data_IF_708613331694
#
_entry.id   IF_708613331694
#
_cell.length_a   1.000
_cell.length_b   1.000
_cell.length_c   1.000
_cell.angle_alpha   90.00
_cell.angle_beta   90.00
_cell.angle_gamma   90.00
#
_symmetry.space_group_name_H-M   'P 1'
#
loop_
_entity.id
_entity.type
_entity.pdbx_description
1 polymer ?
#
# COMPACT_ATOMS: atom_id res chain seq x y z
N UNK A 1 -15.19 -4.89 8.49
CA UNK A 1 -14.67 -3.45 8.04
C UNK A 1 -13.47 -3.24 7.43
N UNK A 2 -12.78 -4.52 7.37
CA UNK A 2 -11.08 -4.19 6.27
C UNK A 2 -11.81 -3.97 4.94
N UNK A 3 -12.53 -4.65 4.26
CA UNK A 3 -13.59 -5.16 3.42
C UNK A 3 -13.93 -3.45 2.72
N UNK A 4 -14.15 -2.69 3.10
CA UNK A 4 -14.29 -1.07 2.96
C UNK A 4 -12.92 -0.60 1.87
N UNK A 5 -11.73 -0.58 2.91
CA UNK A 5 -10.78 0.29 2.27
C UNK A 5 -10.15 -0.46 1.40
N UNK A 6 -10.10 -1.65 1.22
CA UNK A 6 -9.61 -2.93 0.19
C UNK A 6 -10.70 -2.64 -1.42
N UNK A 7 -12.14 -2.09 -1.28
CA UNK A 7 -12.30 -1.55 -2.05
C UNK A 7 -12.38 -0.40 -2.64
N UNK A 8 -11.99 0.60 -1.93
CA UNK A 8 -11.61 1.70 -1.99
C UNK A 8 -10.43 2.02 -2.86
N UNK A 9 -9.09 1.38 -2.20
CA UNK A 9 -7.90 1.71 -2.92
C UNK A 9 -8.10 0.51 -4.07
N UNK A 10 -8.53 -0.70 -4.32
CA UNK A 10 -9.28 -1.59 -5.33
C UNK A 10 -9.51 -0.37 -6.21
N UNK A 11 -10.32 0.34 -6.33
CA UNK A 11 -10.84 1.64 -7.10
C UNK A 11 -9.84 2.65 -7.40
N UNK A 12 -9.28 2.80 -6.42
CA UNK A 12 -8.33 4.17 -6.98
C UNK A 12 -7.48 3.73 -8.14
N UNK A 13 -6.74 2.36 -7.61
CA UNK A 13 -5.71 1.78 -8.42
C UNK A 13 -5.96 1.30 -10.02
N UNK A 14 -7.34 0.86 -9.93
CA UNK A 14 -7.98 0.84 -11.48
C UNK A 14 -8.52 2.06 -12.53
N UNK A 15 -8.21 3.03 -11.35
CA UNK A 15 -9.10 4.31 -11.72
C UNK A 15 -10.30 4.66 -11.77
N UNK A 16 -11.43 3.87 -11.32
CA UNK A 16 -13.09 4.12 -11.18
C UNK A 16 -13.07 5.43 -10.86
N UNK A 17 -13.89 6.12 -11.51
CA UNK A 17 -14.14 7.84 -11.36
C UNK A 17 -15.49 7.80 -10.35
N UNK A 18 -15.91 6.94 -9.46
CA UNK A 18 -16.93 6.91 -8.72
C UNK A 18 -16.45 7.48 -7.22
N UNK A 19 -15.20 6.28 -7.10
CA UNK A 19 -14.06 6.06 -6.35
C UNK A 19 -13.27 7.33 -6.31
N UNK A 20 -12.87 7.63 -7.12
CA UNK A 20 -11.69 9.22 -7.11
C UNK A 20 -12.51 9.95 -7.02
N UNK A 21 -13.69 10.46 -7.57
CA UNK A 21 -13.99 11.65 -6.74
C UNK A 21 -14.70 11.51 -5.67
N UNK A 22 -14.22 10.68 -4.48
CA UNK A 22 -15.24 10.37 -3.06
C UNK A 22 -13.93 10.56 -2.58
N UNK A 23 -12.82 9.75 -2.73
CA UNK A 23 -11.13 10.06 -2.29
C UNK A 23 -10.90 11.30 -1.93
N UNK A 24 -11.02 11.83 -3.12
CA UNK A 24 -10.06 13.30 -3.83
C UNK A 24 -10.92 14.46 -2.97
N UNK A 25 -12.25 14.42 -2.59
CA UNK A 25 -13.15 15.41 -2.31
C UNK A 25 -12.32 16.84 -1.33
N UNK A 26 -11.88 16.09 -0.49
CA UNK A 26 -11.29 16.77 0.38
C UNK A 26 -9.44 17.03 0.38
N UNK A 27 -8.93 16.52 -0.81
CA UNK A 27 -7.96 16.26 -1.15
C UNK A 27 -7.41 17.83 -2.00
N UNK A 28 -6.52 18.45 -2.26
CA UNK A 28 -5.64 19.94 -2.47
C UNK A 28 -5.61 19.34 -4.21
N UNK A 29 -6.04 20.09 -5.07
CA UNK A 29 -5.74 20.28 -6.83
C UNK A 29 -5.00 19.56 -7.31
N UNK A 30 -3.49 19.87 -6.65
CA UNK A 30 -2.39 19.02 -7.19
C UNK A 30 -2.81 17.06 -6.60
N UNK A 31 -2.81 16.92 -5.12
CA UNK A 31 -3.27 15.37 -4.91
C UNK A 31 -4.07 15.29 -5.83
N UNK A 32 -5.58 15.78 -5.67
CA UNK A 32 -6.61 14.95 -6.83
C UNK A 32 -5.76 15.16 -8.52
N UNK A 33 -5.11 15.95 -9.13
CA UNK A 33 -4.55 15.67 -10.11
C UNK A 33 -3.85 14.69 -10.36
N UNK A 34 -2.75 14.03 -9.55
CA UNK A 34 -1.72 13.04 -9.08
C UNK A 34 -3.21 11.87 -9.07
N UNK A 35 -3.66 11.57 -8.80
CA UNK A 35 -4.70 10.48 -8.20
C UNK A 35 -5.77 10.12 -9.69
N UNK A 36 -6.23 11.18 -10.19
CA UNK A 36 -6.58 10.90 -11.76
C UNK A 36 -6.05 10.65 -12.54
N UNK A 37 -4.37 10.37 -12.18
CA UNK A 37 -3.60 9.82 -13.25
C UNK A 37 -3.87 8.86 -12.96
N UNK A 38 -4.62 7.90 -12.31
CA UNK A 38 -4.45 6.18 -12.35
C UNK A 38 -5.83 5.60 -13.31
N UNK A 39 -6.67 7.12 -13.76
CA UNK A 39 -7.92 6.52 -15.10
C UNK A 39 -6.77 6.16 -16.45
N UNK A 40 -5.44 6.76 -16.59
CA UNK A 40 -4.73 6.86 -17.39
C UNK A 40 -3.78 5.75 -17.77
N UNK A 41 -3.23 4.78 -16.44
CA UNK A 41 -2.59 3.72 -16.70
C UNK A 41 -3.32 3.03 -15.09
N UNK A 42 -4.17 2.32 -15.79
CA UNK A 42 -4.89 1.64 -14.78
C UNK A 42 -3.91 0.60 -13.85
N UNK A 43 -4.38 -0.04 -13.14
CA UNK A 43 -3.90 -1.26 -12.53
C UNK A 43 -5.23 -2.33 -12.53
N UNK A 44 -4.94 -3.88 -13.61
CA UNK A 44 -5.60 -4.90 -12.92
C UNK A 44 -5.86 -4.98 -11.29
N UNK A 45 -6.57 -5.24 -11.05
CA UNK A 45 -6.32 -5.49 -9.32
C UNK A 45 -7.42 -6.28 -9.10
N UNK A 46 -6.78 -7.30 -8.06
CA UNK A 46 -7.75 -8.84 -7.59
C UNK A 46 -7.88 -8.72 -6.56
N UNK A 47 -8.77 -8.58 -5.47
CA UNK A 47 -8.79 -9.14 -4.01
C UNK A 47 -8.30 -10.70 -3.64
N UNK A 48 -8.26 -10.47 -2.74
CA UNK A 48 -7.40 -12.46 -2.46
C UNK A 48 -8.32 -12.63 -1.50
N UNK A 49 -8.90 -13.82 -1.93
CA UNK A 49 -9.97 -14.57 -0.80
C UNK A 49 -9.29 -14.97 0.22
N UNK A 50 -9.88 -15.10 1.17
CA UNK A 50 -9.32 -15.74 2.76
C UNK A 50 -7.74 -14.84 3.28
N UNK A 51 -7.44 -13.68 3.05
CA UNK A 51 -6.11 -13.27 2.99
C UNK A 51 -4.90 -13.96 4.17
N UNK A 52 -4.56 -14.85 3.49
CA UNK A 52 -3.05 -15.68 4.33
C UNK A 52 -2.08 -14.44 4.50
N UNK A 53 -2.20 -13.10 4.42
CA UNK A 53 -1.47 -12.00 4.87
C UNK A 53 -1.25 -11.01 3.16
N UNK A 54 -1.94 -11.08 2.67
CA UNK A 54 -2.31 -9.99 1.64
C UNK A 54 -3.60 -9.83 0.77
N UNK A 55 -3.91 -8.55 0.85
CA UNK A 55 -5.64 -8.27 0.30
C UNK A 55 -5.52 -7.90 -0.47
N UNK A 56 -4.95 -7.40 -1.44
CA UNK A 56 -5.06 -7.16 -3.01
C UNK A 56 -3.51 -7.48 -3.82
N UNK A 57 -3.52 -7.75 -5.21
CA UNK A 57 -2.71 -8.06 -6.17
C UNK A 57 -2.99 -7.23 -6.67
N UNK A 58 -1.66 -6.17 -7.71
CA UNK A 58 -2.16 -5.18 -8.60
C UNK A 58 -1.25 -5.50 -9.31
N UNK A 59 -2.02 -5.85 -10.69
CA UNK A 59 -0.93 -5.75 -12.29
C UNK A 59 -0.53 -4.82 -13.31
N UNK A 60 0.11 -4.56 -13.45
CA UNK A 60 0.07 -3.49 -14.87
C UNK A 60 1.68 -3.69 -15.97
N UNK A 61 1.13 -3.92 -17.02
CA UNK A 61 2.39 -4.67 -17.55
C UNK A 61 3.86 -4.52 -17.48
N UNK A 62 3.99 -3.39 -16.79
CA UNK A 62 5.26 -2.56 -16.79
C UNK A 62 5.19 -3.53 -14.94
N UNK A 63 4.61 -3.59 -14.01
CA UNK A 63 5.02 -3.87 -12.77
C UNK A 63 3.97 -4.28 -12.02
N UNK A 64 3.86 -5.56 -11.08
CA UNK A 64 2.86 -6.37 -10.49
C UNK A 64 3.47 -6.34 -8.86
N UNK A 65 2.73 -5.82 -7.71
CA UNK A 65 2.58 -5.98 -6.37
C UNK A 65 1.38 -6.99 -5.85
N UNK A 66 2.34 -7.06 -4.35
CA UNK A 66 1.21 -7.72 -3.46
C UNK A 66 1.03 -6.54 -2.24
N UNK A 67 -0.22 -6.83 -2.33
CA UNK A 67 -0.67 -5.63 -1.26
C UNK A 67 -1.52 -6.01 -0.19
N UNK A 68 -1.15 -5.16 1.35
CA UNK A 68 -1.54 -5.51 2.86
C UNK A 68 -2.15 -4.05 3.44
N UNK A 69 -3.26 -4.19 3.36
CA UNK A 69 -3.88 -2.99 3.99
C UNK A 69 -3.86 -3.17 5.66
N UNK A 70 -3.74 -1.79 5.80
CA UNK A 70 -4.18 -1.69 7.32
C UNK A 70 -4.94 0.39 6.91
N UNK A 71 -5.59 0.01 8.29
CA UNK A 71 -6.32 1.18 8.36
C UNK A 71 -7.07 1.61 10.23
N UNK A 72 -6.51 2.38 10.58
CA UNK A 72 -6.87 2.82 11.67
C UNK A 72 -6.54 4.30 12.15
N UNK A 73 -7.63 4.61 12.67
CA UNK A 73 -7.30 6.03 13.47
C UNK A 73 -6.60 6.61 14.41
N UNK A 74 -5.48 6.08 14.37
CA UNK A 74 -4.52 6.32 15.12
C UNK A 74 -3.31 6.08 13.95
N UNK A 75 -2.38 7.14 14.20
CA UNK A 75 -1.27 7.05 12.93
C UNK A 75 -0.43 5.80 13.16
N UNK A 76 -0.08 5.57 14.25
CA UNK A 76 1.08 4.21 14.68
C UNK A 76 0.09 3.07 14.69
N UNK A 77 0.65 1.94 14.33
CA UNK A 77 0.77 0.51 13.99
C UNK A 77 2.20 0.05 14.36
N UNK A 78 1.77 -0.86 16.12
CA UNK A 78 2.90 -1.89 16.53
C UNK A 78 2.80 -3.25 16.19
N UNK A 79 3.24 -4.15 15.41
CA UNK A 79 2.54 -5.33 14.70
C UNK A 79 3.25 -6.31 16.27
N UNK A 80 3.96 -6.09 17.08
CA UNK A 80 3.51 -6.82 18.45
C UNK A 80 2.52 -6.74 18.65
N UNK A 81 1.58 -5.89 18.89
CA UNK A 81 0.43 -5.73 19.41
C UNK A 81 -0.54 -7.08 19.19
N UNK A 82 -1.17 -7.61 19.64
CA UNK A 82 -2.26 -8.74 19.56
C UNK A 82 -1.30 -10.00 19.00
N UNK A 83 -1.00 -10.87 20.29
CA UNK A 83 -0.33 -11.73 19.99
C UNK A 83 0.51 -12.23 19.17
N UNK A 84 1.12 -10.79 18.69
CA UNK A 84 2.06 -10.99 17.74
C UNK A 84 1.45 -11.93 16.33
N UNK A 85 0.49 -11.58 16.21
CA UNK A 85 -0.17 -12.23 14.83
C UNK A 85 0.18 -11.55 13.57
N UNK A 86 -0.28 -10.09 14.05
CA UNK A 86 0.45 -9.32 12.12
C UNK A 86 1.89 -9.61 11.89
N UNK A 87 2.88 -9.30 13.19
CA UNK A 87 4.38 -9.70 13.13
C UNK A 87 4.43 -10.93 12.41
N UNK A 88 4.06 -11.71 12.25
CA UNK A 88 4.40 -13.60 11.67
C UNK A 88 3.55 -13.45 10.60
N UNK A 89 2.51 -12.79 9.96
CA UNK A 89 1.86 -12.33 8.78
C UNK A 89 2.94 -11.44 8.22
N UNK A 90 3.43 -10.84 8.53
CA UNK A 90 4.60 -9.43 8.15
C UNK A 90 5.70 -10.74 7.71
N UNK A 91 5.90 -10.61 8.57
CA UNK A 91 7.24 -11.97 8.09
C UNK A 91 6.87 -13.04 7.02
N UNK A 92 5.67 -13.58 7.41
CA UNK A 92 5.50 -14.55 6.19
C UNK A 92 5.76 -14.06 4.63
N UNK A 93 4.87 -12.58 4.95
CA UNK A 93 4.55 -11.78 3.38
C UNK A 93 6.15 -11.65 3.09
N UNK A 94 7.03 -11.20 3.55
CA UNK A 94 8.25 -10.97 2.93
C UNK A 94 9.03 -12.69 2.77
N UNK A 95 9.28 -13.11 3.41
CA UNK A 95 9.80 -14.55 3.08
C UNK A 95 9.09 -15.06 1.99
N UNK A 96 8.16 -15.19 1.35
CA UNK A 96 6.90 -15.44 0.55
C UNK A 96 7.18 -14.43 -0.93
N UNK A 97 7.55 -12.99 -1.01
CA UNK A 97 8.17 -12.57 -1.80
C UNK A 97 9.32 -12.53 -1.88
N UNK A 98 10.18 -12.59 -1.41
CA UNK A 98 11.56 -13.27 -1.25
C UNK A 98 12.05 -13.99 -2.26
N UNK A 99 10.89 -15.34 -1.82
CA UNK A 99 11.47 -16.38 -3.08
C UNK A 99 10.88 -16.23 -4.27
N UNK A 100 9.96 -15.50 -4.47
CA UNK A 100 9.19 -14.82 -5.59
C UNK A 100 9.53 -14.04 -5.93
N UNK A 101 10.27 -13.15 -5.83
CA UNK A 101 11.09 -11.73 -6.18
C UNK A 101 9.71 -10.70 -6.90
N UNK A 102 8.89 -11.05 -5.96
CA UNK A 102 7.50 -9.92 -5.95
C UNK A 102 7.79 -8.77 -5.13
N UNK A 103 7.28 -7.50 -5.35
CA UNK A 103 7.36 -6.39 -4.47
C UNK A 103 6.16 -6.76 -3.35
N UNK A 104 6.25 -6.83 -2.12
CA UNK A 104 5.20 -6.37 -1.03
C UNK A 104 5.17 -5.00 -0.72
N UNK A 105 4.24 -4.65 -0.33
CA UNK A 105 3.79 -3.13 -0.34
C UNK A 105 2.34 -3.12 1.16
N UNK A 106 2.82 -2.34 1.43
CA UNK A 106 1.94 -1.94 3.05
C UNK A 106 0.58 -0.60 2.35
N UNK A 107 -0.70 -0.61 2.64
CA UNK A 107 -1.50 0.75 2.50
C UNK A 107 -2.08 0.35 4.06
N UNK A 108 -1.47 1.77 4.18
CA UNK A 108 -2.01 2.04 5.47
C UNK A 108 -3.10 3.67 5.45
N UNK A 109 -4.26 3.36 5.54
CA UNK A 109 -5.19 4.24 5.19
C UNK A 109 -5.59 5.10 7.01
N UNK A 110 -5.01 6.17 7.55
CA UNK A 110 -5.55 7.02 8.39
C UNK A 110 -6.89 7.39 8.42
N UNK A 111 -7.67 7.26 9.63
CA UNK A 111 -9.23 7.31 9.02
C UNK A 111 -9.69 8.77 9.61
N UNK A 112 -10.30 9.61 9.46
CA UNK A 112 -11.02 11.37 9.87
C UNK A 112 -9.98 12.47 9.52
N UNK A 113 -8.90 11.78 8.55
CA UNK A 113 -7.84 12.71 7.98
C UNK A 113 -8.57 12.84 6.31
N UNK A 114 -8.21 14.31 6.51
CA UNK A 114 -8.86 15.03 5.37
C UNK A 114 -7.17 15.20 4.21
N UNK A 115 -7.30 15.55 3.01
CA UNK A 115 -6.38 15.14 1.95
C UNK A 115 -5.96 14.05 1.65
N UNK A 116 -4.55 13.78 1.08
CA UNK A 116 -4.42 12.33 1.12
C UNK A 116 -3.78 11.68 1.99
N UNK A 117 -5.15 10.90 2.27
CA UNK A 117 -5.08 9.74 3.94
C UNK A 117 -4.45 8.48 3.71
N UNK A 118 -3.69 7.98 2.68
CA UNK A 118 -2.98 6.97 2.10
C UNK A 118 -1.74 7.28 2.46
N UNK A 119 -0.89 6.03 2.65
CA UNK A 119 0.62 6.22 3.16
C UNK A 119 1.29 4.72 2.64
N UNK A 120 1.65 4.43 1.76
CA UNK A 120 2.57 3.21 1.27
C UNK A 120 4.09 3.05 1.97
N UNK A 121 3.98 1.98 2.02
CA UNK A 121 5.33 1.50 2.82
C UNK A 121 5.88 -0.18 1.90
N UNK A 122 6.91 -0.25 2.27
CA UNK A 122 7.15 -1.70 1.60
C UNK A 122 8.26 -2.34 2.94
N UNK A 123 8.44 -3.81 3.04
CA UNK A 123 9.40 -4.53 3.29
C UNK A 123 11.20 -4.23 2.49
N UNK A 124 11.74 -4.87 2.96
CA UNK A 124 12.86 -5.13 2.31
C UNK A 124 12.92 -7.01 1.69
N UNK A 125 13.45 -6.61 0.39
CA UNK A 125 13.20 -8.23 -0.31
C UNK A 125 14.31 -8.49 -1.33
N UNK A 126 15.04 -8.99 -1.20
CA UNK A 126 16.37 -9.34 -1.68
C UNK A 126 15.60 -10.30 -3.18
N UNK A 127 16.93 -9.88 -3.81
CA UNK A 127 16.62 -10.74 -5.76
C UNK A 127 15.72 -9.44 -6.57
N UNK A 128 15.02 -8.47 -5.97
CA UNK A 128 14.12 -7.85 -6.87
C UNK A 128 14.70 -7.57 -7.96
N UNK A 129 14.57 -7.02 -8.87
CA UNK A 129 15.04 -7.17 -10.38
C UNK A 129 14.09 -5.69 -10.70
N UNK A 130 14.66 -5.32 -11.89
CA UNK A 130 13.76 -4.36 -12.77
C UNK A 130 13.20 -3.18 -12.38
N UNK A 131 11.96 -2.81 -12.34
CA UNK A 131 11.01 -2.05 -12.35
C UNK A 131 10.76 -1.78 -10.57
N UNK A 132 10.05 -3.39 -10.14
CA UNK A 132 10.46 -4.00 -8.40
C UNK A 132 10.94 -2.87 -7.97
N UNK A 133 12.49 -3.08 -8.15
CA UNK A 133 13.60 -3.20 -7.52
C UNK A 133 13.74 -1.28 -7.68
N UNK A 134 13.42 -0.60 -8.24
CA UNK A 134 13.32 1.12 -8.58
C UNK A 134 12.18 1.25 -7.53
N UNK A 135 10.93 0.62 -7.59
CA UNK A 135 9.95 0.84 -6.61
C UNK A 135 10.27 0.77 -5.04
N UNK A 136 10.98 -0.84 -4.93
CA UNK A 136 11.21 -0.71 -3.96
C UNK A 136 11.82 0.45 -3.18
N UNK A 137 12.90 0.63 -3.48
CA UNK A 137 13.90 1.47 -3.50
C UNK A 137 13.65 3.22 -2.88
N UNK A 138 12.43 3.41 -4.10
CA UNK A 138 11.54 4.42 -3.59
C UNK A 138 10.67 4.61 -2.17
N UNK A 139 9.85 3.31 -2.10
CA UNK A 139 9.22 2.86 -1.09
C UNK A 139 9.85 3.30 0.41
N UNK A 140 9.29 4.33 1.37
CA UNK A 140 9.74 3.78 2.76
C UNK A 140 9.52 2.28 3.31
N UNK A 141 10.44 1.78 4.15
CA UNK A 141 10.29 0.75 4.75
C UNK A 141 9.61 0.50 5.72
N UNK A 142 9.60 -0.31 6.03
CA UNK A 142 8.53 -0.53 7.61
C UNK A 142 9.53 -0.15 8.91
N UNK A 143 9.90 0.15 9.79
CA UNK A 143 10.48 0.85 10.72
C UNK A 143 10.48 -0.71 11.83
N UNK A 144 11.54 -0.47 12.48
CA UNK A 144 11.57 -1.90 13.31
C UNK A 144 11.65 -1.57 14.89
N UNK A 145 11.34 -1.88 16.04
CA UNK A 145 12.09 -1.85 17.40
C UNK A 145 12.82 -2.03 17.26
N UNK A 146 13.94 -1.82 18.62
CA UNK A 146 14.85 -2.25 19.25
C UNK A 146 14.64 -3.68 19.78
N UNK A 147 13.87 -4.50 19.63
CA UNK A 147 13.48 -5.75 19.75
C UNK A 147 12.90 -6.45 18.25
N UNK A 148 13.37 -5.92 17.43
CA UNK A 148 12.64 -6.55 16.06
C UNK A 148 11.43 -6.29 15.59
N UNK A 149 10.52 -5.70 15.53
CA UNK A 149 8.70 -5.85 15.77
C UNK A 149 8.92 -4.44 14.88
N UNK A 150 7.86 -4.98 13.95
CA UNK A 150 7.67 -3.59 12.75
C UNK A 150 6.20 -2.71 13.29
N UNK A 151 6.82 -1.48 13.37
CA UNK A 151 6.31 -0.27 13.54
C UNK A 151 6.15 0.14 12.14
N UNK A 152 4.85 0.79 12.19
CA UNK A 152 4.27 1.77 11.03
C UNK A 152 3.29 2.75 11.32
N UNK A 153 4.25 4.18 10.93
CA UNK A 153 3.84 4.88 11.11
C UNK A 153 3.40 6.12 9.97
N UNK A 154 1.66 6.24 10.28
CA UNK A 154 1.40 7.10 8.50
C UNK A 154 2.58 7.75 8.36
N UNK A 155 2.87 8.89 9.17
CA UNK A 155 3.68 9.86 8.62
C UNK A 155 5.00 9.49 7.77
N UNK A 156 5.20 8.27 8.02
CA UNK A 156 6.82 7.77 7.52
C UNK A 156 6.70 7.39 6.11
N UNK A 157 5.23 7.30 5.73
CA UNK A 157 4.37 6.62 4.55
C UNK A 157 5.11 7.51 3.05
N UNK A 158 4.83 6.84 2.20
CA UNK A 158 4.73 7.65 0.59
C UNK A 158 3.64 7.88 0.76
N UNK A 159 3.00 9.33 0.34
CA UNK A 159 1.44 9.72 0.16
C UNK A 159 1.83 8.85 -1.43
N UNK A 160 -0.07 8.75 -1.24
CA UNK A 160 -0.53 7.78 -2.30
C UNK A 160 -0.30 8.29 -3.50
N UNK A 161 -1.00 9.77 -3.37
CA UNK A 161 -0.69 10.72 -4.24
C UNK A 161 0.89 10.44 -5.18
N UNK A 162 1.71 10.92 -4.70
CA UNK A 162 2.75 10.89 -4.49
C UNK A 162 3.39 9.71 -5.93
N UNK A 163 2.88 8.42 -5.43
CA UNK A 163 2.70 7.28 -5.83
C UNK A 163 2.27 6.96 -7.18
N UNK A 164 1.13 7.38 -6.97
CA UNK A 164 0.62 7.72 -8.82
C UNK A 164 0.90 8.36 -9.56
N UNK A 165 1.85 9.49 -9.19
CA UNK A 165 2.42 10.40 -10.04
C UNK A 165 3.62 9.89 -10.99
N UNK A 166 4.37 9.47 -9.82
CA UNK A 166 5.47 8.23 -9.75
C UNK A 166 5.46 7.21 -10.96
N UNK A 167 3.95 6.74 -10.87
CA UNK A 167 3.83 5.48 -11.67
C UNK A 167 3.15 5.62 -12.66
N UNK A 168 2.19 6.66 -12.87
CA UNK A 168 1.12 6.86 -14.13
C UNK A 168 1.89 8.35 -14.93
N UNK A 169 2.85 9.01 -14.57
CA UNK A 169 3.67 9.72 -15.50
C UNK A 169 3.70 9.16 -16.25
#
# INVERSE_FOLDING_TARGET
MSSVYERELKGILEGDEKILSKVTKTCSALEKGNYYLAKKKPFVVVRAAGSFGVDLVALRGDISFLMEIKASAIDTLHFSSVDGKLQRQAEKMQRECEKTRTLPIYGFRLKGHGGDCWRLFTMEVQQLEGRAKILQNRLPKLSTSKSGNFIMRWQDGLPLSDFLLYLCK
#
